data_IF_955490996412
#
_entry.id   IF_955490996412
#
_cell.length_a   1.000
_cell.length_b   1.000
_cell.length_c   1.000
_cell.angle_alpha   90.00
_cell.angle_beta   90.00
_cell.angle_gamma   90.00
#
_symmetry.space_group_name_H-M   'P 1'
#
loop_
_entity.id
_entity.type
_entity.pdbx_description
1 polymer ?
#
# COMPACT_ATOMS: atom_id res chain seq x y z
N UNK A 1 -33.37 8.45 1.96
CA UNK A 1 -31.76 7.94 2.41
C UNK A 1 -30.72 9.31 2.42
N UNK A 2 -30.78 9.97 1.28
CA UNK A 2 -30.07 11.28 1.62
C UNK A 2 -30.43 11.97 2.49
N UNK A 3 -31.19 12.50 2.95
CA UNK A 3 -31.31 13.19 4.35
C UNK A 3 -30.83 12.61 5.36
N UNK A 4 -30.71 11.19 5.44
CA UNK A 4 -29.56 10.81 6.79
C UNK A 4 -28.02 10.86 6.55
N UNK A 5 -27.82 10.50 5.39
CA UNK A 5 -26.30 11.12 4.61
C UNK A 5 -25.84 12.67 5.15
N UNK A 6 -27.24 13.31 4.36
CA UNK A 6 -27.16 14.60 5.23
C UNK A 6 -26.67 15.00 6.28
N UNK A 7 -27.36 14.40 7.22
CA UNK A 7 -27.63 14.48 8.78
C UNK A 7 -26.46 14.17 9.52
N UNK A 8 -25.52 13.04 8.82
CA UNK A 8 -24.33 12.27 9.56
C UNK A 8 -25.02 11.52 10.40
N UNK A 9 -26.33 10.84 10.64
CA UNK A 9 -26.34 10.21 11.60
C UNK A 9 -26.14 8.44 11.16
N UNK A 10 -25.57 8.08 11.80
CA UNK A 10 -24.82 7.08 11.97
C UNK A 10 -24.93 6.23 13.45
N UNK A 11 -25.12 4.85 13.63
CA UNK A 11 -25.12 4.40 15.00
C UNK A 11 -24.47 3.19 15.29
N UNK A 12 -23.52 3.38 16.32
CA UNK A 12 -22.37 2.76 16.41
C UNK A 12 -22.64 1.31 17.61
N UNK A 13 -23.79 1.60 18.16
CA UNK A 13 -24.59 0.59 19.11
C UNK A 13 -25.07 -0.73 18.25
N UNK A 14 -25.21 -0.37 17.00
CA UNK A 14 -26.35 -2.23 16.65
C UNK A 14 -25.05 -3.20 16.74
N UNK A 15 -25.83 -4.72 16.50
CA UNK A 15 -25.42 -5.49 16.97
C UNK A 15 -23.96 -5.89 15.83
N UNK A 16 -24.19 -5.31 14.60
CA UNK A 16 -23.01 -5.23 13.69
C UNK A 16 -21.94 -4.63 14.25
N UNK A 17 -21.55 -3.92 15.73
CA UNK A 17 -20.49 -3.24 16.22
C UNK A 17 -20.06 -3.64 17.44
N UNK A 18 -20.86 -4.71 17.58
CA UNK A 18 -20.79 -5.05 18.82
C UNK A 18 -19.12 -5.75 19.45
N UNK A 19 -18.47 -6.55 18.13
CA UNK A 19 -17.38 -7.10 18.18
C UNK A 19 -16.26 -6.29 17.54
N UNK A 20 -16.69 -4.94 16.95
CA UNK A 20 -15.26 -3.83 16.77
C UNK A 20 -14.56 -3.33 18.20
N UNK A 21 -13.51 -3.22 17.98
CA UNK A 21 -12.76 -2.82 18.60
C UNK A 21 -12.85 -1.22 19.05
N UNK A 22 -12.46 -0.56 20.24
CA UNK A 22 -12.55 0.58 20.33
C UNK A 22 -12.19 1.94 19.83
N UNK A 23 -10.98 1.53 19.25
CA UNK A 23 -10.14 2.10 18.14
C UNK A 23 -10.66 2.11 16.71
N UNK A 24 -11.50 0.47 16.36
CA UNK A 24 -12.02 0.27 14.90
C UNK A 24 -13.09 1.49 15.12
N UNK A 25 -14.05 1.87 16.01
CA UNK A 25 -14.89 2.38 16.33
C UNK A 25 -14.38 4.05 16.27
N UNK A 26 -13.62 3.99 16.57
CA UNK A 26 -12.91 5.84 16.21
C UNK A 26 -12.84 6.00 14.87
N UNK A 27 -11.76 5.01 14.72
CA UNK A 27 -11.59 5.48 13.02
C UNK A 27 -12.74 6.03 12.12
N UNK A 28 -13.46 4.77 12.48
CA UNK A 28 -14.72 5.01 11.79
C UNK A 28 -15.58 6.43 12.28
N UNK A 29 -15.91 6.72 13.25
CA UNK A 29 -16.85 8.06 13.66
C UNK A 29 -15.57 8.77 12.68
N UNK A 30 -14.18 9.12 12.72
CA UNK A 30 -13.44 10.83 12.24
C UNK A 30 -13.80 10.30 10.50
N UNK A 31 -13.62 9.21 9.64
CA UNK A 31 -13.60 9.40 8.72
C UNK A 31 -15.32 9.91 8.08
N UNK A 32 -16.55 9.78 9.30
CA UNK A 32 -18.05 10.01 9.12
C UNK A 32 -17.80 11.69 9.33
N UNK A 33 -17.13 12.07 9.78
CA UNK A 33 -17.23 13.37 10.07
C UNK A 33 -17.58 14.47 9.02
N UNK A 34 -19.18 14.71 8.79
CA UNK A 34 -19.97 15.61 8.35
C UNK A 34 -19.38 16.62 8.28
N UNK A 35 -18.48 17.87 8.73
CA UNK A 35 -17.84 18.89 8.24
C UNK A 35 -16.65 18.37 7.09
N UNK A 36 -16.39 18.49 6.10
CA UNK A 36 -15.78 17.94 5.31
C UNK A 36 -13.81 18.68 5.60
N UNK A 37 -13.72 19.65 6.09
CA UNK A 37 -12.91 20.60 6.53
C UNK A 37 -12.32 19.87 8.02
N UNK A 38 -13.19 19.15 8.58
CA UNK A 38 -12.71 18.40 9.82
C UNK A 38 -12.45 17.00 9.61
N UNK A 39 -13.00 16.52 8.55
CA UNK A 39 -12.47 15.28 8.30
C UNK A 39 -11.28 14.48 8.29
N UNK A 40 -10.33 14.29 8.50
CA UNK A 40 -9.16 13.36 7.94
C UNK A 40 -8.72 13.15 6.64
N UNK A 41 -7.82 14.11 5.91
CA UNK A 41 -7.42 13.36 4.47
C UNK A 41 -6.85 11.57 5.02
N UNK A 42 -6.22 11.85 3.64
CA UNK A 42 -6.16 10.11 3.49
C UNK A 42 -5.00 9.83 4.30
N UNK A 43 -3.80 10.45 4.53
CA UNK A 43 -2.32 10.14 5.32
C UNK A 43 -2.71 10.32 6.61
N UNK A 44 -3.38 11.37 7.16
CA UNK A 44 -4.36 11.21 8.37
C UNK A 44 -4.63 9.86 9.09
N UNK A 45 -5.18 9.50 8.35
CA UNK A 45 -6.38 8.16 8.40
C UNK A 45 -5.21 7.67 8.43
N UNK A 46 -4.42 6.81 7.59
CA UNK A 46 -3.16 5.68 7.53
C UNK A 46 -2.73 6.23 8.88
N UNK A 47 -2.59 7.68 9.20
CA UNK A 47 -1.46 7.29 10.47
C UNK A 47 -2.67 6.62 11.88
N UNK A 48 -3.51 6.89 11.81
CA UNK A 48 -4.51 6.61 12.97
C UNK A 48 -4.44 5.21 13.46
N UNK A 49 -3.99 5.37 14.87
CA UNK A 49 -3.94 3.89 15.82
C UNK A 49 -4.25 2.84 15.35
N UNK A 50 -5.49 2.42 14.47
CA UNK A 50 -6.22 1.52 14.29
C UNK A 50 -5.55 0.78 12.74
N UNK A 51 -5.42 1.34 12.23
CA UNK A 51 -4.60 0.61 10.75
C UNK A 51 -2.99 1.00 11.26
N UNK A 52 -1.91 1.97 11.68
CA UNK A 52 -1.02 1.42 12.17
C UNK A 52 -0.40 0.45 12.96
N UNK A 53 -0.64 0.31 13.65
CA UNK A 53 -1.32 -0.97 14.79
C UNK A 53 -1.15 -2.52 13.92
N UNK A 54 -1.97 -2.25 12.91
CA UNK A 54 -1.95 -3.81 12.76
C UNK A 54 -0.94 -4.33 11.71
N UNK A 55 -0.48 -3.31 11.29
CA UNK A 55 1.40 -3.67 10.50
C UNK A 55 2.24 -3.73 11.61
N UNK A 56 2.84 -5.12 11.93
CA UNK A 56 3.74 -5.54 12.54
C UNK A 56 4.32 -7.09 12.41
N UNK A 57 4.38 -7.14 11.28
CA UNK A 57 5.16 -8.46 11.30
C UNK A 57 6.13 -8.16 10.25
N UNK A 58 7.80 -7.85 10.52
CA UNK A 58 8.38 -7.49 9.94
C UNK A 58 9.20 -9.06 8.94
N UNK A 59 8.26 -8.86 7.80
CA UNK A 59 8.88 -9.98 7.12
C UNK A 59 9.34 -8.80 5.72
N UNK A 60 10.27 -9.17 5.58
CA UNK A 60 10.93 -8.43 3.73
C UNK A 60 10.32 -9.30 3.18
N UNK A 61 9.77 -8.54 1.78
CA UNK A 61 8.69 -9.55 0.47
C UNK A 61 9.95 -9.10 -0.43
N UNK A 62 10.77 -8.07 -0.52
CA UNK A 62 11.59 -7.49 -1.53
C UNK A 62 12.60 -9.06 -1.19
N UNK A 63 12.69 -9.76 -2.53
CA UNK A 63 13.83 -10.77 -2.43
C UNK A 63 14.99 -10.36 -3.47
N UNK A 64 15.99 -11.33 -3.54
CA UNK A 64 17.15 -11.21 -4.80
C UNK A 64 16.48 -11.51 -5.92
N UNK A 65 15.70 -12.33 -5.98
CA UNK A 65 14.97 -12.82 -7.40
C UNK A 65 14.37 -11.70 -8.05
N UNK A 66 13.46 -10.68 -6.86
CA UNK A 66 12.53 -9.56 -7.79
C UNK A 66 13.57 -8.95 -8.50
N UNK A 67 14.67 -8.15 -7.76
CA UNK A 67 15.88 -7.17 -8.11
C UNK A 67 16.36 -7.84 -9.07
N UNK A 68 16.73 -9.00 -9.51
CA UNK A 68 17.47 -10.07 -10.96
C UNK A 68 16.06 -9.90 -11.99
N UNK A 69 14.75 -9.92 -11.67
CA UNK A 69 13.81 -10.05 -12.37
C UNK A 69 13.76 -8.30 -12.98
N UNK A 70 13.80 -7.66 -12.15
CA UNK A 70 14.05 -5.86 -12.57
C UNK A 70 14.73 -6.07 -13.23
N UNK A 71 16.00 -5.94 -13.24
CA UNK A 71 17.19 -6.12 -14.32
C UNK A 71 17.10 -6.62 -15.67
N UNK A 72 16.37 -7.92 -15.47
CA UNK A 72 16.64 -8.71 -16.85
C UNK A 72 15.43 -8.30 -17.73
N UNK A 73 14.07 -6.84 -16.87
CA UNK A 73 13.22 -6.40 -17.77
C UNK A 73 13.92 -5.52 -18.04
N UNK A 74 15.09 -4.66 -17.72
CA UNK A 74 15.03 -3.42 -18.09
C UNK A 74 16.23 -3.49 -19.43
N UNK A 75 16.96 -5.02 -19.54
CA UNK A 75 17.42 -5.35 -20.27
C UNK A 75 16.69 -5.98 -22.02
N UNK A 76 15.32 -6.30 -21.42
CA UNK A 76 14.63 -7.06 -22.46
C UNK A 76 14.23 -6.37 -23.55
N UNK A 77 14.24 -6.61 -24.64
CA UNK A 77 13.83 -6.33 -25.82
C UNK A 77 11.84 -5.64 -25.57
N UNK A 78 12.17 -4.58 -26.49
CA UNK A 78 10.44 -3.65 -26.53
C UNK A 78 9.49 -4.58 -26.78
N UNK A 79 9.54 -5.89 -27.57
CA UNK A 79 8.75 -6.82 -28.03
C UNK A 79 8.18 -7.90 -26.94
N UNK A 80 9.37 -8.13 -25.97
CA UNK A 80 9.30 -9.31 -25.05
C UNK A 80 9.09 -8.14 -23.79
N UNK A 81 9.22 -7.29 -23.43
CA UNK A 81 8.62 -6.29 -22.43
C UNK A 81 7.17 -6.14 -22.56
N UNK A 82 6.66 -5.77 -24.08
CA UNK A 82 5.06 -6.08 -24.18
C UNK A 82 4.57 -7.40 -23.67
N UNK A 83 4.79 -8.82 -24.21
CA UNK A 83 4.45 -9.69 -23.66
C UNK A 83 4.50 -9.83 -22.59
N UNK A 84 5.45 -9.53 -21.62
CA UNK A 84 5.28 -9.87 -20.26
C UNK A 84 4.51 -8.55 -19.66
N UNK A 85 3.88 -7.62 -19.89
CA UNK A 85 2.96 -6.75 -19.37
C UNK A 85 1.73 -7.23 -19.23
N UNK A 86 1.79 -7.84 -20.89
CA UNK A 86 0.38 -8.56 -21.25
C UNK A 86 0.29 -10.16 -20.21
N UNK A 87 1.04 -10.46 -19.99
CA UNK A 87 1.25 -11.88 -19.00
C UNK A 87 0.77 -11.07 -17.76
N UNK A 88 1.28 -10.12 -17.34
CA UNK A 88 1.28 -9.55 -15.72
C UNK A 88 -0.40 -8.88 -15.52
N UNK A 89 -0.95 -8.83 -16.26
CA UNK A 89 -2.30 -8.20 -16.41
C UNK A 89 -3.41 -9.52 -16.44
N UNK A 90 -2.82 -10.57 -16.77
CA UNK A 90 -3.45 -11.85 -16.99
C UNK A 90 -3.17 -12.48 -15.89
N UNK A 91 -2.61 -12.68 -15.04
CA UNK A 91 -2.64 -13.00 -13.84
C UNK A 91 -3.92 -13.12 -12.76
N UNK A 92 -4.08 -14.11 -11.69
CA UNK A 92 -4.69 -13.95 -10.79
C UNK A 92 -4.66 -13.13 -9.68
N UNK A 93 -5.54 -12.98 -8.58
CA UNK A 93 -5.54 -11.91 -7.54
C UNK A 93 -4.70 -12.87 -6.67
N UNK A 94 -4.44 -14.11 -6.29
CA UNK A 94 -3.60 -14.74 -5.87
C UNK A 94 -2.16 -15.10 -6.28
N UNK A 95 -2.11 -14.89 -7.60
CA UNK A 95 -0.97 -14.91 -7.77
C UNK A 95 0.29 -13.21 -7.86
N UNK A 96 -0.77 -12.15 -7.69
CA UNK A 96 -0.28 -10.82 -7.95
C UNK A 96 0.23 -10.39 -6.37
N UNK A 97 -0.65 -11.05 -5.11
CA UNK A 97 -0.90 -11.10 -3.89
C UNK A 97 0.66 -10.45 -3.39
N UNK A 98 1.14 -11.86 -3.99
CA UNK A 98 3.03 -11.54 -3.09
C UNK A 98 3.83 -10.65 -4.00
N UNK A 99 3.68 -10.43 -5.03
CA UNK A 99 4.38 -9.53 -6.02
C UNK A 99 4.12 -8.00 -5.22
N UNK A 100 2.64 -7.83 -4.93
CA UNK A 100 1.89 -6.94 -4.00
C UNK A 100 2.00 -6.71 -3.04
N UNK A 101 2.73 -7.11 -2.24
CA UNK A 101 3.29 -7.27 -0.83
C UNK A 101 5.03 -6.30 -1.10
N UNK A 102 5.74 -6.78 -1.65
CA UNK A 102 7.01 -6.31 -2.60
C UNK A 102 6.63 -4.97 -2.61
N UNK A 103 6.00 -4.74 -3.63
CA UNK A 103 5.57 -3.30 -4.14
C UNK A 103 4.96 -2.44 -2.92
N UNK A 104 4.60 -2.59 -2.27
CA UNK A 104 3.94 -1.91 -0.78
C UNK A 104 5.05 -1.34 0.20
N UNK A 105 6.28 -2.38 0.03
CA UNK A 105 7.11 -2.80 0.98
C UNK A 105 8.15 -1.72 0.33
N UNK A 106 8.25 -1.35 -1.35
CA UNK A 106 9.34 -0.54 -1.56
C UNK A 106 8.44 1.27 -1.58
N UNK A 107 7.27 0.75 -2.33
CA UNK A 107 6.54 2.34 -2.16
C UNK A 107 5.96 3.08 -0.88
N UNK A 108 7.25 3.78 -0.06
CA UNK A 108 7.13 3.70 1.40
C UNK A 108 5.58 5.12 1.36
N UNK A 109 5.65 5.93 0.21
CA UNK A 109 5.07 7.12 0.28
C UNK A 109 3.53 6.68 0.20
N UNK A 110 3.66 5.18 0.03
CA UNK A 110 2.16 5.02 -0.34
C UNK A 110 1.53 5.63 -1.82
N UNK A 111 2.31 5.80 -2.86
CA UNK A 111 1.67 7.37 -4.09
C UNK A 111 1.21 5.68 -4.63
N UNK A 112 1.65 4.70 -4.91
CA UNK A 112 1.20 3.79 -5.78
C UNK A 112 2.19 3.80 -6.99
N UNK A 113 3.20 4.61 -7.13
CA UNK A 113 4.27 4.11 -7.72
C UNK A 113 6.17 4.17 -7.19
N UNK A 114 6.15 3.52 -7.87
CA UNK A 114 8.10 3.43 -7.03
C UNK A 114 8.87 4.30 -7.49
N UNK A 115 9.38 5.64 -6.68
CA UNK A 115 10.36 6.19 -7.46
C UNK A 115 11.79 4.99 -7.45
N UNK A 116 12.59 6.28 -8.17
CA UNK A 116 14.24 5.74 -8.27
C UNK A 116 15.21 5.41 -7.19
N UNK A 117 14.40 7.43 -6.11
CA UNK A 117 14.66 7.10 -4.50
C UNK A 117 14.08 6.09 -3.64
N UNK A 118 13.59 5.53 -3.93
CA UNK A 118 12.73 4.24 -2.94
C UNK A 118 12.87 3.29 -3.25
N UNK A 119 13.47 2.86 -4.74
CA UNK A 119 14.07 1.51 -5.21
C UNK A 119 15.34 1.67 -4.82
N UNK A 120 16.66 2.67 -4.99
CA UNK A 120 17.80 2.94 -3.92
C UNK A 120 17.64 2.43 -3.07
N UNK A 121 16.63 3.18 -1.75
CA UNK A 121 17.01 2.91 -0.57
C UNK A 121 16.52 1.49 0.26
N UNK A 122 16.11 0.70 -0.97
CA UNK A 122 15.60 -0.41 -0.48
C UNK A 122 16.83 -1.45 -0.79
N UNK A 123 17.26 -1.17 -1.89
CA UNK A 123 18.44 -1.90 -2.32
C UNK A 123 19.67 -1.31 -1.28
N UNK A 124 20.39 -0.26 -1.31
CA UNK A 124 21.14 -0.43 -0.09
C UNK A 124 20.35 -0.58 1.34
N UNK A 125 19.61 -0.65 1.82
CA UNK A 125 19.32 -1.46 2.94
C UNK A 125 19.36 -2.88 2.99
N UNK A 126 18.67 -3.31 1.89
CA UNK A 126 18.56 -4.84 1.89
C UNK A 126 19.65 -5.77 1.85
N UNK A 127 20.07 -5.01 0.59
CA UNK A 127 21.37 -5.74 -0.38
C UNK A 127 22.78 -5.55 -0.28
N UNK A 128 23.03 -4.32 0.49
CA UNK A 128 24.37 -3.06 0.39
C UNK A 128 25.10 -3.26 -0.23
N UNK A 129 24.30 -3.14 -1.47
CA UNK A 129 24.93 -2.25 -3.02
C UNK A 129 25.42 -0.90 -2.90
N UNK A 130 26.57 -0.97 -2.59
CA UNK A 130 27.29 0.13 -2.67
C UNK A 130 27.01 0.99 -4.02
N UNK A 131 26.54 2.57 -4.02
CA UNK A 131 26.62 3.15 -5.55
C UNK A 131 28.04 3.17 -6.26
N UNK A 132 28.45 2.12 -7.10
CA UNK A 132 29.24 2.45 -7.67
C UNK A 132 28.83 3.18 -8.64
N UNK A 133 29.47 4.68 -8.03
CA UNK A 133 29.73 6.14 -8.79
C UNK A 133 29.31 6.00 -10.22
N UNK A 134 28.25 6.02 -11.02
CA UNK A 134 27.61 6.50 -12.07
C UNK A 134 28.33 7.95 -12.59
N UNK A 135 29.97 7.68 -12.65
CA UNK A 135 30.42 8.15 -13.55
C UNK A 135 29.88 9.35 -14.83
#
# INVERSE_FOLDING_TARGET
MLQRIAAGRFATERDAWKNASPSAKDFVCKLLTVEARRRPDADQALQHPWISKRDSVARSYVSKDIVDALCSFSEASAFRRACLLVMAISLSNEERAEVHKAFLEIDKDHSGTITLSELRSVLEEKFHIEDAAVA
#
